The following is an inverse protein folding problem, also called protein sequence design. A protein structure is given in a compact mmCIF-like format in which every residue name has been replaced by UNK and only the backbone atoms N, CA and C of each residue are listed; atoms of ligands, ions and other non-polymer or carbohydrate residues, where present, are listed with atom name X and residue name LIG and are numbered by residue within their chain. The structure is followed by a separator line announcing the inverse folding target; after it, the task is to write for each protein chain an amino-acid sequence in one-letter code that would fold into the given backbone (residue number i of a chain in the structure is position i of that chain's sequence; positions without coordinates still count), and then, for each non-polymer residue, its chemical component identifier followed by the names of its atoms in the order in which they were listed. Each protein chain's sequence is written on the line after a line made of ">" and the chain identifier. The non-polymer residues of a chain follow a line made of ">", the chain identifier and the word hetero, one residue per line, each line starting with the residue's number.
data_IF_089213156856
#
_entry.id   IF_089213156856
#
_cell.length_a   1.000
_cell.length_b   1.000
_cell.length_c   1.000
_cell.angle_alpha   90.00
_cell.angle_beta   90.00
_cell.angle_gamma   90.00
#
_symmetry.space_group_name_H-M   'P 1'
#
loop_
_entity.id
_entity.type
_entity.pdbx_description
1 polymer ?
#
# COMPACT_ATOMS: atom_id res chain seq x y z
N UNK A 1 57.57 17.28 35.86
CA UNK A 1 56.95 16.28 35.95
C UNK A 1 56.20 15.50 35.67
N UNK A 2 56.03 14.21 34.69
CA UNK A 2 55.45 13.32 34.11
C UNK A 2 53.91 12.51 34.84
N UNK A 3 52.87 12.76 34.16
CA UNK A 3 51.45 12.04 35.28
C UNK A 3 51.48 11.16 34.70
N UNK A 4 51.40 9.65 35.82
CA UNK A 4 50.96 8.57 35.81
C UNK A 4 50.09 8.32 34.59
N UNK A 5 49.89 7.38 33.52
CA UNK A 5 49.19 6.99 32.86
C UNK A 5 47.78 6.51 33.64
N UNK A 6 46.69 6.66 33.63
CA UNK A 6 45.39 6.38 34.14
C UNK A 6 45.20 4.72 33.57
N UNK A 7 44.95 4.52 35.05
CA UNK A 7 44.66 2.85 35.04
C UNK A 7 43.46 2.44 34.78
N UNK A 8 43.18 1.89 33.50
CA UNK A 8 42.35 2.09 33.15
C UNK A 8 41.62 0.49 33.47
N UNK A 9 40.43 0.89 34.10
CA UNK A 9 40.17 -0.62 34.86
C UNK A 9 39.42 -1.31 33.89
N UNK A 10 39.79 -2.52 34.15
CA UNK A 10 38.95 -4.08 33.16
C UNK A 10 37.72 -3.70 33.12
N UNK A 11 36.95 -3.35 34.02
CA UNK A 11 35.45 -2.93 33.70
C UNK A 11 34.86 -1.93 32.55
N UNK A 12 36.40 -0.78 32.23
CA UNK A 12 35.69 0.18 31.68
C UNK A 12 36.42 -0.30 30.21
N UNK A 13 37.10 -1.44 30.05
CA UNK A 13 37.35 -2.13 29.00
C UNK A 13 35.50 -2.96 28.34
N UNK A 14 36.05 -3.61 29.89
CA UNK A 14 34.62 -4.77 28.88
C UNK A 14 33.25 -3.91 29.43
N UNK A 15 32.84 -3.01 29.30
CA UNK A 15 31.42 -2.28 29.01
C UNK A 15 31.82 -1.48 27.96
N UNK A 16 32.80 -0.73 27.70
CA UNK A 16 33.08 -0.62 25.86
C UNK A 16 33.34 -1.56 25.13
N UNK A 17 33.26 -2.78 25.44
CA UNK A 17 33.29 -3.82 24.26
C UNK A 17 31.95 -4.25 23.80
N UNK A 18 31.21 -3.85 25.09
CA UNK A 18 29.82 -4.76 25.45
C UNK A 18 29.02 -3.27 24.31
N UNK A 19 29.23 -2.06 24.61
CA UNK A 19 28.33 -1.23 23.71
C UNK A 19 29.06 -1.48 22.60
N UNK A 20 30.12 -1.61 22.21
CA UNK A 20 30.62 -1.53 20.86
C UNK A 20 30.39 -2.59 19.92
N UNK A 21 30.07 -3.79 20.74
CA UNK A 21 29.49 -4.95 20.08
C UNK A 21 27.62 -5.09 20.29
N UNK A 22 26.88 -4.06 21.04
CA UNK A 22 25.65 -3.77 20.85
C UNK A 22 25.51 -3.18 19.16
N UNK A 23 26.04 -1.83 19.74
CA UNK A 23 26.61 -0.78 18.51
C UNK A 23 26.73 -1.55 16.86
N UNK A 24 27.67 -2.96 17.04
CA UNK A 24 27.94 -3.17 15.59
C UNK A 24 26.74 -4.08 15.43
N UNK A 25 25.78 -4.89 16.27
CA UNK A 25 25.09 -6.04 16.02
C UNK A 25 23.69 -5.12 15.93
N UNK A 26 23.64 -3.81 15.71
CA UNK A 26 22.31 -2.86 15.77
C UNK A 26 22.60 -2.31 14.39
N UNK A 27 23.61 -2.25 13.90
CA UNK A 27 24.12 -1.65 12.72
C UNK A 27 23.82 -2.85 11.66
N UNK A 28 24.21 -4.05 11.82
CA UNK A 28 24.20 -5.12 11.05
C UNK A 28 22.79 -5.61 11.15
N UNK A 29 21.93 -5.69 11.73
CA UNK A 29 20.62 -6.04 11.37
C UNK A 29 19.89 -5.01 11.26
N UNK A 30 20.01 -3.88 11.22
CA UNK A 30 19.40 -2.88 10.10
C UNK A 30 19.76 -2.65 8.86
N UNK A 31 21.06 -2.99 8.15
CA UNK A 31 21.56 -3.60 6.82
C UNK A 31 20.88 -4.64 6.19
N UNK A 32 20.44 -6.03 7.14
CA UNK A 32 19.92 -7.11 6.81
C UNK A 32 18.51 -6.90 6.63
N UNK A 33 18.23 -5.94 7.62
CA UNK A 33 16.52 -5.57 7.64
C UNK A 33 16.73 -4.98 6.15
N UNK A 34 17.26 -3.84 5.88
CA UNK A 34 16.83 -3.23 4.80
C UNK A 34 17.32 -3.81 4.01
N UNK A 35 18.23 -4.93 3.68
CA UNK A 35 18.35 -5.60 2.22
C UNK A 35 17.74 -6.56 2.18
N UNK A 36 16.61 -7.17 2.83
CA UNK A 36 15.32 -7.64 2.67
C UNK A 36 14.41 -6.97 2.71
N UNK A 37 14.17 -5.73 2.98
CA UNK A 37 13.35 -5.25 2.72
C UNK A 37 13.25 -4.62 0.99
N UNK A 38 14.97 -4.11 0.76
CA UNK A 38 14.86 -4.18 -0.83
C UNK A 38 14.43 -5.11 -1.83
N UNK A 39 14.60 -6.05 -1.18
CA UNK A 39 14.22 -7.36 -2.09
C UNK A 39 12.59 -7.11 -2.02
N UNK A 40 11.62 -6.92 -1.61
CA UNK A 40 10.66 -6.90 -1.31
C UNK A 40 9.76 -5.74 -2.55
N UNK A 41 9.27 -6.28 -3.64
CA UNK A 41 8.85 -5.30 -4.45
C UNK A 41 7.41 -4.56 -3.34
N UNK A 42 7.62 -3.14 -2.87
CA UNK A 42 6.47 -2.24 -2.65
C UNK A 42 5.34 -2.24 -3.43
N UNK A 43 5.55 -2.13 -4.47
CA UNK A 43 4.38 -1.69 -5.29
C UNK A 43 2.87 -2.32 -5.49
N UNK A 44 3.09 -3.55 -5.79
CA UNK A 44 1.60 -4.22 -5.61
C UNK A 44 1.18 -4.26 -4.05
N UNK A 45 1.66 -3.89 -2.79
CA UNK A 45 1.49 -3.50 -1.36
C UNK A 45 0.62 -2.18 -1.89
N UNK A 46 1.11 -1.04 -2.19
CA UNK A 46 0.99 0.53 -2.46
C UNK A 46 0.36 0.44 -3.12
N UNK A 47 0.34 -0.41 -4.50
CA UNK A 47 -1.32 0.16 -5.48
C UNK A 47 -2.21 -0.17 -4.49
N UNK A 48 -2.55 -1.21 -3.92
CA UNK A 48 -3.89 -1.72 -3.29
C UNK A 48 -4.25 -1.00 -2.38
N UNK A 49 -3.16 0.08 -1.46
CA UNK A 49 -2.95 0.35 -0.48
C UNK A 49 -3.87 1.85 -0.60
N UNK A 50 -3.23 2.19 -2.18
CA UNK A 50 -3.95 3.92 -2.59
C UNK A 50 -5.52 3.94 -3.88
N UNK A 51 -5.33 2.03 -3.91
CA UNK A 51 -6.64 2.46 -4.28
C UNK A 51 -7.93 2.12 -3.14
N UNK A 52 -7.53 1.51 -2.14
CA UNK A 52 -8.43 1.30 -1.09
C UNK A 52 -8.68 3.14 -0.50
N UNK A 53 -7.57 3.71 -0.58
CA UNK A 53 -7.78 5.22 0.06
C UNK A 53 -9.24 5.89 -1.00
N UNK A 54 -8.24 5.83 -2.27
CA UNK A 54 -9.79 6.11 -3.22
C UNK A 54 -10.89 5.73 -2.89
N UNK A 55 -11.15 4.19 -2.85
CA UNK A 55 -12.73 4.45 -2.65
C UNK A 55 -13.02 4.38 -1.38
N UNK A 56 -12.28 4.29 -0.08
CA UNK A 56 -12.86 4.94 0.71
C UNK A 56 -12.94 6.58 0.58
N UNK A 57 -12.54 7.07 -0.32
CA UNK A 57 -12.82 8.46 -0.03
C UNK A 57 -14.15 8.54 -1.04
N UNK A 58 -14.85 7.86 -2.19
CA UNK A 58 -15.87 7.98 -2.65
C UNK A 58 -17.11 7.84 -1.80
N UNK A 59 -17.05 8.60 -1.24
CA UNK A 59 -18.38 8.55 -0.12
C UNK A 59 -19.39 8.67 -0.84
N UNK A 60 -20.34 7.37 -0.10
CA UNK A 60 -21.62 7.48 0.08
C UNK A 60 -22.82 7.74 1.06
N UNK A 61 -22.18 8.53 1.70
CA UNK A 61 -22.50 8.94 3.45
C UNK A 61 -23.38 10.18 3.38
N UNK A 62 -24.49 9.98 4.13
CA UNK A 62 -25.97 10.35 3.72
C UNK A 62 -25.71 12.03 4.60
N UNK A 63 -24.88 12.90 5.03
CA UNK A 63 -24.26 13.28 6.07
C UNK A 63 -23.24 14.94 4.98
N UNK A 64 -22.52 14.29 4.23
CA UNK A 64 -21.74 15.20 3.14
C UNK A 64 -22.45 14.96 1.90
N UNK A 65 -22.35 16.21 1.34
CA UNK A 65 -23.13 16.41 -0.03
C UNK A 65 -22.10 15.91 -0.89
N UNK A 66 -22.89 15.39 -1.81
CA UNK A 66 -21.84 14.51 -3.07
C UNK A 66 -21.51 15.15 -3.76
N UNK A 67 -20.38 15.83 -4.18
CA UNK A 67 -19.56 16.86 -4.40
C UNK A 67 -19.37 16.17 -6.29
N UNK A 68 -20.10 16.39 -7.42
CA UNK A 68 -20.04 15.47 -8.39
C UNK A 68 -18.43 15.54 -8.79
N UNK A 69 -17.66 16.67 -8.67
CA UNK A 69 -16.58 17.06 -9.09
C UNK A 69 -15.22 16.05 -8.20
N UNK A 70 -15.69 16.22 -7.27
CA UNK A 70 -14.60 14.77 -5.90
C UNK A 70 -15.11 13.56 -6.63
N UNK A 71 -16.25 13.05 -6.39
CA UNK A 71 -16.39 11.91 -7.45
C UNK A 71 -15.83 11.61 -8.56
N UNK A 72 -15.57 12.59 -9.12
CA UNK A 72 -14.96 12.00 -10.80
C UNK A 72 -13.51 11.81 -10.57
N UNK A 73 -13.12 12.62 -9.99
CA UNK A 73 -11.55 13.09 -9.42
C UNK A 73 -11.65 11.59 -8.80
N UNK A 74 -11.76 10.80 -7.75
CA UNK A 74 -12.23 9.53 -6.92
C UNK A 74 -12.02 8.50 -8.04
N UNK A 75 -13.32 8.42 -9.01
CA UNK A 75 -13.23 7.48 -10.07
C UNK A 75 -12.12 7.65 -10.76
N UNK A 76 -11.61 8.75 -11.08
CA UNK A 76 -10.43 8.68 -12.08
C UNK A 76 -9.27 8.35 -11.90
N UNK A 77 -9.40 8.92 -10.80
CA UNK A 77 -8.03 7.86 -10.17
C UNK A 77 -7.79 6.30 -10.04
N UNK A 78 -8.80 5.84 -9.33
CA UNK A 78 -9.37 4.03 -9.44
C UNK A 78 -9.36 3.68 -10.65
N UNK A 79 -9.58 4.35 -11.97
CA UNK A 79 -9.65 3.97 -13.13
C UNK A 79 -8.09 3.64 -13.66
N UNK A 80 -7.42 4.91 -13.61
CA UNK A 80 -5.87 4.92 -13.33
C UNK A 80 -5.25 3.29 -13.25
N UNK A 81 -5.22 3.77 -11.43
CA UNK A 81 -5.02 2.31 -11.20
C UNK A 81 -4.85 1.03 -11.57
N UNK A 82 -6.66 0.84 -11.41
CA UNK A 82 -6.79 -0.20 -11.80
C UNK A 82 -6.37 -0.67 -12.98
N UNK A 83 -5.68 0.30 -14.12
CA UNK A 83 -5.19 -0.19 -15.46
C UNK A 83 -3.43 -0.91 -15.34
N UNK A 84 -2.77 -0.31 -13.52
CA UNK A 84 -1.71 -0.81 -13.50
C UNK A 84 -2.02 -2.35 -12.31
N UNK A 85 -3.23 -3.16 -12.33
CA UNK A 85 -3.17 -4.00 -11.50
C UNK A 85 -2.42 -4.83 -11.90
N UNK A 86 -2.43 -5.38 -13.48
CA UNK A 86 -1.44 -6.65 -14.07
C UNK A 86 -0.11 -6.46 -13.66
N UNK A 87 0.17 -5.15 -14.62
CA UNK A 87 1.78 -5.05 -14.23
C UNK A 87 2.21 -4.85 -13.16
N UNK A 88 1.85 -4.40 -12.07
CA UNK A 88 2.28 -4.08 -10.59
C UNK A 88 2.56 -5.57 -9.81
N UNK A 89 2.08 -6.50 -10.38
CA UNK A 89 1.82 -7.98 -9.80
C UNK A 89 2.32 -8.79 -10.81
N UNK A 90 4.09 -9.08 -11.17
CA UNK A 90 4.46 -9.91 -11.97
C UNK A 90 4.35 -10.99 -11.66
N UNK A 91 4.08 -11.86 -10.78
CA UNK A 91 4.07 -13.20 -10.45
C UNK A 91 2.33 -14.15 -10.71
N UNK A 92 2.06 -13.03 -11.04
CA UNK A 92 0.51 -13.16 -10.65
C UNK A 92 -0.66 -12.59 -12.10
N UNK A 93 0.21 -11.80 -12.40
CA UNK A 93 -0.50 -10.39 -13.37
C UNK A 93 -0.57 -11.04 -14.73
N UNK A 94 0.08 -12.65 -15.53
CA UNK A 94 -0.05 -13.19 -16.28
C UNK A 94 -1.43 -14.79 -16.10
N UNK A 95 -1.65 -14.91 -14.83
CA UNK A 95 -2.86 -15.38 -14.65
C UNK A 95 -4.26 -15.57 -15.38
N UNK A 96 -4.37 -16.00 -15.77
CA UNK A 96 -5.68 -16.00 -16.87
C UNK A 96 -7.11 -14.84 -16.12
N UNK A 97 -7.12 -16.08 -14.82
CA UNK A 97 -8.03 -15.54 -13.44
C UNK A 97 -7.92 -14.08 -13.07
N UNK A 98 -7.03 -13.99 -12.67
CA UNK A 98 -5.95 -13.03 -12.20
C UNK A 98 -6.34 -11.32 -13.26
N UNK A 99 -5.69 -11.92 -14.59
CA UNK A 99 -6.61 -10.74 -15.41
C UNK A 99 -7.87 -10.61 -15.95
N UNK A 100 -8.97 -11.40 -15.44
CA UNK A 100 -10.62 -11.83 -15.38
C UNK A 100 -11.27 -10.35 -14.26
N UNK A 101 -10.23 -10.74 -13.40
CA UNK A 101 -10.86 -9.94 -12.09
C UNK A 101 -10.25 -9.04 -12.64
N UNK A 102 -9.63 -8.34 -12.59
CA UNK A 102 -8.74 -7.12 -12.97
C UNK A 102 -9.32 -6.21 -14.50
N UNK A 103 -9.73 -7.13 -15.45
CA UNK A 103 -11.10 -6.74 -16.48
C UNK A 103 -12.16 -6.28 -15.83
N UNK A 104 -12.69 -7.27 -14.88
CA UNK A 104 -14.07 -7.00 -14.56
C UNK A 104 -14.08 -5.90 -13.56
N UNK A 105 -13.06 -5.54 -12.27
CA UNK A 105 -13.06 -4.09 -11.82
C UNK A 105 -12.71 -3.12 -13.05
N UNK A 106 -12.06 -2.81 -14.20
CA UNK A 106 -12.18 -1.56 -15.14
C UNK A 106 -13.36 -1.57 -15.63
N UNK A 107 -14.38 -2.73 -15.81
CA UNK A 107 -15.69 -2.69 -16.30
C UNK A 107 -16.62 -1.72 -15.56
N UNK A 108 -16.29 -2.15 -14.22
CA UNK A 108 -17.08 -1.92 -13.27
C UNK A 108 -16.97 -0.01 -13.11
N UNK A 109 -15.62 0.06 -12.88
CA UNK A 109 -14.87 1.58 -13.07
C UNK A 109 -15.62 2.51 -14.42
N UNK A 110 -15.77 1.79 -15.32
CA UNK A 110 -16.10 2.27 -16.67
C UNK A 110 -17.81 2.92 -16.53
N UNK A 111 -18.41 1.63 -16.05
CA UNK A 111 -19.85 1.78 -15.39
C UNK A 111 -19.99 3.13 -14.78
N UNK A 112 -19.47 2.90 -13.74
CA UNK A 112 -19.63 4.28 -12.77
C UNK A 112 -19.49 5.57 -13.25
N UNK A 113 -18.42 5.59 -14.17
CA UNK A 113 -18.25 6.71 -14.94
C UNK A 113 -20.00 7.48 -15.80
N UNK A 114 -20.37 6.51 -16.18
CA UNK A 114 -21.67 6.90 -17.01
C UNK A 114 -22.74 7.79 -16.00
N UNK A 115 -22.40 7.02 -14.77
CA UNK A 115 -23.24 7.29 -13.50
C UNK A 115 -23.49 8.82 -13.36
N UNK A 116 -24.59 9.44 -12.94
CA UNK A 116 -25.12 10.94 -12.57
C UNK A 116 -24.50 11.15 -11.26
N UNK A 117 -22.82 11.82 -11.21
CA UNK A 117 -22.21 12.04 -10.22
C UNK A 117 -23.25 12.87 -9.09
N UNK A 118 -24.05 13.55 -9.52
CA UNK A 118 -24.82 14.15 -8.56
C UNK A 118 -25.77 13.41 -7.69
N UNK A 119 -25.96 11.76 -8.01
CA UNK A 119 -27.03 11.11 -7.75
C UNK A 119 -25.87 10.13 -6.77
N UNK A 120 -26.48 10.79 -5.13
CA UNK A 120 -25.67 10.01 -3.92
C UNK A 120 -26.32 8.62 -3.99
N UNK A 121 -27.23 8.16 -4.16
CA UNK A 121 -28.01 7.02 -4.08
C UNK A 121 -27.26 6.14 -5.05
N UNK A 122 -27.30 6.60 -6.40
CA UNK A 122 -26.70 5.74 -7.44
C UNK A 122 -25.39 5.66 -7.14
N UNK A 123 -24.35 6.54 -6.75
CA UNK A 123 -22.83 6.73 -6.12
C UNK A 123 -22.58 5.27 -5.18
N UNK A 124 -23.72 5.25 -4.17
CA UNK A 124 -23.53 4.67 -3.20
C UNK A 124 -23.65 3.24 -3.90
N UNK A 125 -24.86 2.96 -4.58
CA UNK A 125 -24.81 2.01 -5.51
C UNK A 125 -23.90 1.31 -6.18
N UNK A 126 -22.88 1.76 -6.93
CA UNK A 126 -21.49 2.03 -7.53
C UNK A 126 -20.62 1.92 -6.75
N UNK A 127 -20.59 2.41 -5.48
CA UNK A 127 -19.51 2.15 -4.49
C UNK A 127 -19.59 0.28 -3.91
N UNK A 128 -20.92 -0.02 -3.68
CA UNK A 128 -20.74 -1.76 -3.44
C UNK A 128 -20.45 -2.28 -4.59
N UNK A 129 -20.50 -2.28 -5.65
CA UNK A 129 -20.66 -3.16 -7.08
C UNK A 129 -19.18 -2.48 -7.15
N UNK A 130 -18.44 -1.43 -6.81
CA UNK A 130 -16.72 -1.61 -7.09
C UNK A 130 -16.00 -2.20 -6.14
N UNK A 131 -16.52 -2.27 -4.63
CA UNK A 131 -16.01 -3.03 -3.40
C UNK A 131 -16.52 -4.80 -3.62
N UNK A 132 -17.34 -5.02 -4.27
CA UNK A 132 -17.63 -6.45 -4.67
C UNK A 132 -16.59 -6.64 -5.85
N UNK A 133 -15.99 -5.98 -6.75
CA UNK A 133 -15.26 -6.31 -7.75
C UNK A 133 -13.70 -6.61 -7.11
N UNK A 134 -13.36 -5.61 -6.31
CA UNK A 134 -12.09 -5.49 -5.41
C UNK A 134 -12.29 -7.14 -4.49
N UNK A 135 -13.52 -7.14 -4.11
CA UNK A 135 -13.93 -8.63 -3.19
C UNK A 135 -13.51 -9.86 -3.88
N UNK A 136 -14.34 -9.94 -5.06
CA UNK A 136 -13.90 -11.10 -5.89
C UNK A 136 -12.21 -11.22 -6.06
N UNK A 137 -11.78 -10.14 -6.73
CA UNK A 137 -10.39 -10.74 -7.22
C UNK A 137 -9.36 -10.80 -5.04
N UNK A 138 -9.70 -10.50 -4.69
CA UNK A 138 -9.21 -10.82 -3.09
C UNK A 138 -9.32 -12.32 -2.79
N UNK A 139 -10.33 -12.83 -3.00
CA UNK A 139 -10.96 -14.09 -2.49
C UNK A 139 -10.07 -15.20 -3.32
N UNK A 140 -9.79 -14.62 -4.39
CA UNK A 140 -8.96 -15.82 -5.33
C UNK A 140 -7.41 -15.67 -5.11
N UNK A 141 -6.82 -14.54 -4.63
CA UNK A 141 -5.64 -14.12 -4.41
C UNK A 141 -4.71 -13.29 -3.31
N UNK A 142 -5.84 -13.03 -2.26
CA UNK A 142 -5.12 -12.54 -0.82
C UNK A 142 -5.30 -13.36 0.06
#
# INVERSE_FOLDING_TARGET
>A
MQTPPPNQSRAARYAFMLVLGVLIGLVATVMVANALQARRDPVPDSLMQVMAYQLRALRHDTGASCTPALQQRRLQSLRLLADEVEPAFPGIGEDRRFGEHARALRAVLGQAQRVPLADCTAMGQMHTRISDACEACHRDFR
#
